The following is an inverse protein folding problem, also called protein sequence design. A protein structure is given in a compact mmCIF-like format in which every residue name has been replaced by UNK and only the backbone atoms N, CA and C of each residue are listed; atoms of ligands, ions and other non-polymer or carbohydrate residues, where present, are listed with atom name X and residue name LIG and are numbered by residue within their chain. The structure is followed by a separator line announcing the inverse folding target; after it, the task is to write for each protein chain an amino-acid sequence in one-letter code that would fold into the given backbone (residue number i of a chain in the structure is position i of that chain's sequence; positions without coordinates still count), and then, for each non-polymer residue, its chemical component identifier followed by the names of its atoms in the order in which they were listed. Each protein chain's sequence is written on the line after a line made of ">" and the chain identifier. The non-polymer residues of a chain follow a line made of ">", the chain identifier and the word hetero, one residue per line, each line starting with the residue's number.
data_IF_464003954439
#
_entry.id   IF_464003954439
#
_cell.length_a   1.000
_cell.length_b   1.000
_cell.length_c   1.000
_cell.angle_alpha   90.00
_cell.angle_beta   90.00
_cell.angle_gamma   90.00
#
_symmetry.space_group_name_H-M   'P 1'
#
loop_
_entity.id
_entity.type
_entity.pdbx_description
1 polymer ?
#
# COMPACT_ATOMS: atom_id res chain seq x y z
N UNK A 1 -48.92 27.56 -41.89
CA UNK A 1 -48.56 26.08 -40.96
C UNK A 1 -46.92 25.64 -41.22
N UNK A 2 -45.58 26.32 -40.68
CA UNK A 2 -44.76 26.01 -40.46
C UNK A 2 -44.42 25.86 -38.83
N UNK A 3 -44.75 24.19 -38.84
CA UNK A 3 -44.26 23.54 -37.64
C UNK A 3 -42.76 23.73 -37.28
N UNK A 4 -42.36 24.66 -36.17
CA UNK A 4 -41.06 24.62 -36.06
C UNK A 4 -40.49 23.35 -34.76
N UNK A 5 -39.78 22.76 -35.83
CA UNK A 5 -38.92 21.42 -35.58
C UNK A 5 -38.07 21.13 -33.81
N UNK A 6 -38.67 20.53 -33.20
CA UNK A 6 -38.31 20.12 -32.08
C UNK A 6 -37.05 20.79 -31.27
N UNK A 7 -37.73 21.43 -29.96
CA UNK A 7 -36.76 21.49 -29.13
C UNK A 7 -36.09 20.67 -28.73
N UNK A 8 -34.62 19.93 -29.33
CA UNK A 8 -33.94 19.41 -28.19
C UNK A 8 -33.92 20.21 -26.50
N UNK A 9 -34.35 19.89 -25.79
CA UNK A 9 -34.26 20.60 -24.16
C UNK A 9 -32.68 19.60 -24.30
N UNK A 10 -32.30 20.92 -23.51
CA UNK A 10 -30.49 20.51 -23.01
C UNK A 10 -30.86 19.28 -22.35
N UNK A 11 -30.02 18.23 -22.42
CA UNK A 11 -29.80 17.07 -21.99
C UNK A 11 -28.74 17.48 -20.63
N UNK A 12 -29.23 17.42 -19.37
CA UNK A 12 -29.17 18.12 -17.76
C UNK A 12 -27.66 17.59 -17.79
N UNK A 13 -26.82 19.54 -17.68
CA UNK A 13 -25.49 19.51 -17.32
C UNK A 13 -24.65 18.91 -16.05
N UNK A 14 -25.38 17.57 -15.58
CA UNK A 14 -25.14 17.15 -14.17
C UNK A 14 -24.31 16.13 -13.81
N UNK A 15 -23.99 15.35 -15.56
CA UNK A 15 -23.34 14.23 -14.99
C UNK A 15 -22.07 14.38 -14.61
N UNK A 16 -21.60 14.90 -13.54
CA UNK A 16 -20.21 15.26 -13.41
C UNK A 16 -20.17 14.38 -11.47
N UNK A 17 -20.41 13.89 -11.45
CA UNK A 17 -20.17 12.61 -10.77
C UNK A 17 -20.95 11.44 -10.58
N UNK A 18 -21.40 10.15 -11.50
CA UNK A 18 -22.46 9.32 -11.35
C UNK A 18 -21.49 8.21 -10.36
N UNK A 19 -21.21 8.64 -8.80
CA UNK A 19 -20.58 7.85 -7.55
C UNK A 19 -20.85 6.50 -7.98
N UNK A 20 -22.00 5.82 -8.29
CA UNK A 20 -22.80 4.47 -8.54
C UNK A 20 -21.93 4.10 -9.75
N UNK A 21 -21.26 4.49 -10.75
CA UNK A 21 -20.29 4.24 -11.83
C UNK A 21 -19.21 3.92 -10.45
N UNK A 22 -18.47 4.70 -10.78
CA UNK A 22 -17.14 4.86 -10.40
C UNK A 22 -16.70 3.75 -8.57
N UNK A 23 -17.44 3.58 -7.99
CA UNK A 23 -17.34 2.60 -6.79
C UNK A 23 -18.00 1.02 -7.96
N UNK A 24 -18.56 0.93 -8.65
CA UNK A 24 -18.57 -0.37 -9.34
C UNK A 24 -17.68 -0.26 -9.74
N UNK A 25 -16.50 0.22 -10.33
CA UNK A 25 -15.50 0.33 -11.47
C UNK A 25 -14.40 -0.31 -10.55
N UNK A 26 -14.39 0.50 -9.21
CA UNK A 26 -13.54 0.46 -8.15
C UNK A 26 -13.72 -1.27 -7.83
N UNK A 27 -14.49 -1.84 -7.53
CA UNK A 27 -14.87 -3.16 -7.09
C UNK A 27 -14.20 -4.11 -7.92
N UNK A 28 -14.09 -3.77 -9.04
CA UNK A 28 -13.82 -4.44 -9.97
C UNK A 28 -12.18 -4.74 -10.30
N UNK A 29 -11.09 -3.53 -9.73
CA UNK A 29 -10.40 -3.53 -9.60
C UNK A 29 -9.21 -4.58 -8.43
N UNK A 30 -9.43 -5.75 -8.61
CA UNK A 30 -9.18 -6.78 -7.78
C UNK A 30 -7.91 -6.28 -6.32
N UNK A 31 -8.54 -5.96 -4.95
CA UNK A 31 -7.76 -5.32 -4.20
C UNK A 31 -6.31 -6.16 -4.22
N UNK A 32 -5.64 -5.47 -5.06
CA UNK A 32 -4.39 -5.85 -5.30
C UNK A 32 -3.67 -5.68 -3.49
N UNK A 33 -3.02 -6.57 -3.14
CA UNK A 33 -2.46 -6.82 -1.48
C UNK A 33 -1.45 -5.40 -1.22
N UNK A 34 -1.60 -4.85 -0.49
CA UNK A 34 -0.74 -3.99 -0.42
C UNK A 34 1.07 -4.32 -0.72
N UNK A 35 1.88 -3.51 -1.68
CA UNK A 35 3.55 -4.10 -1.56
C UNK A 35 3.92 -3.95 -0.31
N UNK A 36 4.86 -5.27 0.21
CA UNK A 36 5.55 -5.35 1.32
C UNK A 36 6.87 -4.98 0.80
N UNK A 37 7.55 -4.23 1.98
CA UNK A 37 9.09 -3.97 1.95
C UNK A 37 10.10 -4.60 2.90
N UNK A 38 10.89 -4.99 2.54
CA UNK A 38 12.11 -5.49 3.35
C UNK A 38 12.80 -4.27 4.00
N UNK A 39 12.88 -4.56 5.61
CA UNK A 39 13.70 -3.64 6.18
C UNK A 39 15.06 -4.88 6.21
N UNK A 40 16.10 -3.85 5.73
CA UNK A 40 17.37 -4.56 6.23
C UNK A 40 18.63 -3.85 6.69
N UNK A 41 18.60 -4.53 7.87
CA UNK A 41 20.13 -3.96 8.61
C UNK A 41 21.61 -4.08 7.89
N UNK A 42 21.96 -2.91 8.30
CA UNK A 42 23.19 -2.67 7.56
C UNK A 42 24.85 -3.01 8.58
N UNK A 43 25.41 -3.74 8.20
CA UNK A 43 26.88 -4.48 8.75
C UNK A 43 27.77 -2.71 8.95
N UNK A 44 28.20 -2.65 10.21
CA UNK A 44 28.69 -1.23 10.54
C UNK A 44 29.85 -1.97 11.57
N UNK A 45 31.71 -1.33 11.63
CA UNK A 45 32.42 -1.86 12.66
C UNK A 45 32.82 -1.25 14.37
N UNK A 46 31.17 -0.28 14.29
CA UNK A 46 30.80 0.45 15.69
C UNK A 46 30.06 0.21 16.34
N UNK A 47 28.90 -0.11 15.37
CA UNK A 47 27.49 -0.62 16.35
C UNK A 47 27.87 -2.48 17.40
N UNK A 48 27.89 -2.33 18.70
CA UNK A 48 28.07 -3.54 19.62
C UNK A 48 27.08 -4.70 18.95
N UNK A 49 27.55 -5.64 18.94
CA UNK A 49 26.59 -7.06 18.56
C UNK A 49 25.63 -7.15 19.69
N UNK A 50 25.41 -6.91 21.03
CA UNK A 50 24.86 -6.36 22.12
C UNK A 50 23.57 -5.58 21.76
N UNK A 51 23.98 -4.98 21.20
CA UNK A 51 23.13 -3.64 20.70
C UNK A 51 21.84 -4.04 19.70
N UNK A 52 22.46 -4.62 18.32
CA UNK A 52 21.99 -5.08 17.26
C UNK A 52 20.76 -6.28 17.78
N UNK A 53 21.50 -7.38 18.65
CA UNK A 53 20.19 -8.63 19.44
C UNK A 53 19.32 -7.66 20.18
N UNK A 54 19.66 -6.60 20.67
CA UNK A 54 18.28 -5.65 21.42
C UNK A 54 17.43 -5.13 20.46
N UNK A 55 17.67 -4.62 19.41
CA UNK A 55 16.61 -3.98 18.33
C UNK A 55 16.21 -5.18 17.77
N UNK A 56 16.90 -6.13 17.55
CA UNK A 56 16.18 -7.71 16.78
C UNK A 56 15.20 -8.19 17.68
N UNK A 57 15.31 -8.04 19.09
CA UNK A 57 14.30 -8.71 19.83
C UNK A 57 13.28 -7.65 19.93
N UNK A 58 12.99 -6.36 20.37
CA UNK A 58 12.67 -5.46 21.32
C UNK A 58 11.83 -4.79 19.76
N UNK A 59 12.07 -5.22 18.33
CA UNK A 59 11.50 -4.93 17.34
C UNK A 59 10.75 -5.46 16.53
N UNK A 60 11.40 -6.67 16.27
CA UNK A 60 10.97 -7.89 15.75
C UNK A 60 10.27 -8.92 16.16
N UNK A 61 10.54 -8.69 17.70
CA UNK A 61 9.88 -10.14 17.87
C UNK A 61 10.97 -11.35 17.89
N UNK A 62 11.70 -11.08 17.96
CA UNK A 62 12.89 -12.42 17.14
C UNK A 62 13.42 -12.91 19.00
N UNK A 63 13.60 -14.40 18.75
CA UNK A 63 14.22 -14.94 20.21
C UNK A 63 15.52 -14.64 20.15
N UNK A 64 16.12 -14.84 21.57
CA UNK A 64 17.51 -15.11 21.32
C UNK A 64 18.40 -15.84 20.79
N UNK A 65 17.45 -17.11 21.20
CA UNK A 65 18.41 -18.21 19.77
C UNK A 65 18.22 -18.04 18.40
N UNK A 66 17.57 -17.37 17.99
CA UNK A 66 17.07 -16.89 16.62
C UNK A 66 17.55 -15.64 16.55
N UNK A 67 17.77 -14.88 16.99
CA UNK A 67 18.92 -13.69 16.58
C UNK A 67 20.19 -13.62 16.48
N UNK A 68 20.84 -14.21 17.40
CA UNK A 68 22.67 -14.54 17.36
C UNK A 68 23.00 -14.98 15.85
N UNK A 69 22.35 -16.17 15.57
CA UNK A 69 22.93 -17.10 14.29
C UNK A 69 22.08 -16.00 13.00
N UNK A 70 20.95 -15.48 13.24
CA UNK A 70 20.34 -14.63 11.98
C UNK A 70 21.25 -13.51 11.87
N UNK A 71 21.71 -12.85 12.72
CA UNK A 71 22.58 -11.81 12.10
C UNK A 71 24.06 -12.42 11.99
N UNK A 72 24.96 -13.24 12.38
CA UNK A 72 26.10 -13.81 11.90
C UNK A 72 25.60 -14.55 10.33
N UNK A 73 24.69 -15.01 9.89
CA UNK A 73 24.22 -15.55 8.54
C UNK A 73 24.04 -14.02 7.80
N UNK A 74 23.73 -12.74 8.42
CA UNK A 74 23.95 -11.57 7.36
C UNK A 74 24.77 -11.08 7.09
N UNK A 75 26.02 -11.11 8.03
CA UNK A 75 26.87 -10.42 8.44
C UNK A 75 28.38 -10.79 6.62
#
# INVERSE_FOLDING_TARGET
>A
MVQYSDGQAMGNNNDWLNFEHLVKDKYKEALKPPSMYKVILNNDDYTPMEFVIDVLQKFFSYDIELSTPRYLRQS
#
